data_IF_849821739393
#
_entry.id   IF_849821739393
#
_cell.length_a   1.000
_cell.length_b   1.000
_cell.length_c   1.000
_cell.angle_alpha   90.00
_cell.angle_beta   90.00
_cell.angle_gamma   90.00
#
_symmetry.space_group_name_H-M   'P 1'
#
loop_
_entity.id
_entity.type
_entity.pdbx_description
1 polymer ?
#
# COMPACT_ATOMS: atom_id res chain seq x y z
N UNK A 1 7.27 10.40 -10.39
CA UNK A 1 6.97 9.24 -11.62
C UNK A 1 7.85 8.74 -12.16
N UNK A 2 7.93 7.93 -13.06
CA UNK A 2 8.81 7.47 -13.94
C UNK A 2 8.45 7.19 -15.49
N UNK A 3 9.09 7.54 -16.56
CA UNK A 3 8.64 6.67 -17.49
C UNK A 3 10.20 6.00 -18.32
N UNK A 4 9.80 4.47 -18.51
CA UNK A 4 10.58 3.89 -18.57
C UNK A 4 10.40 3.04 -20.19
N UNK A 5 11.16 3.47 -20.60
CA UNK A 5 11.96 3.17 -22.03
C UNK A 5 12.52 1.68 -22.65
N UNK A 6 12.01 1.05 -23.21
CA UNK A 6 12.62 -0.36 -22.96
C UNK A 6 11.62 -1.33 -24.13
N UNK A 7 11.78 -2.35 -23.95
CA UNK A 7 11.12 -3.10 -24.86
C UNK A 7 9.78 -3.17 -24.49
N UNK A 8 8.88 -3.42 -25.49
CA UNK A 8 7.22 -4.12 -24.91
C UNK A 8 6.73 -5.27 -26.24
N UNK A 9 6.61 -6.18 -25.74
CA UNK A 9 6.53 -7.62 -25.61
C UNK A 9 5.84 -8.28 -24.94
N UNK A 10 4.96 -8.16 -25.08
CA UNK A 10 4.28 -9.24 -23.94
C UNK A 10 3.53 -10.47 -23.77
N UNK A 11 4.01 -10.74 -24.71
CA UNK A 11 4.23 -12.46 -25.31
C UNK A 11 5.28 -13.12 -24.60
N UNK A 12 6.33 -12.64 -24.70
CA UNK A 12 7.71 -12.46 -24.27
C UNK A 12 8.01 -12.28 -22.94
N UNK A 13 7.18 -11.14 -22.08
CA UNK A 13 6.75 -11.08 -20.57
C UNK A 13 7.78 -9.63 -20.84
N UNK A 14 7.64 -9.06 -22.01
CA UNK A 14 8.52 -7.38 -21.86
C UNK A 14 7.16 -6.18 -22.35
N UNK A 15 7.42 -5.39 -20.87
CA UNK A 15 5.97 -4.48 -20.69
C UNK A 15 6.25 -2.68 -20.30
N UNK A 16 7.58 -2.92 -20.77
CA UNK A 16 7.67 -1.18 -21.05
C UNK A 16 7.10 -0.79 -21.49
N UNK A 17 6.66 0.67 -21.13
CA UNK A 17 5.66 1.89 -22.04
C UNK A 17 6.10 3.23 -21.89
N UNK A 18 6.95 3.51 -22.00
CA UNK A 18 6.83 5.36 -22.50
C UNK A 18 5.58 6.29 -21.85
N UNK A 19 4.13 5.66 -22.34
CA UNK A 19 3.07 6.11 -22.12
C UNK A 19 2.31 6.02 -20.71
N UNK A 20 2.81 5.44 -20.08
CA UNK A 20 2.84 5.06 -18.39
C UNK A 20 3.37 5.18 -17.54
N UNK A 21 3.24 6.23 -17.27
CA UNK A 21 3.77 7.17 -15.62
C UNK A 21 3.48 6.19 -14.92
N UNK A 22 4.68 5.51 -14.10
CA UNK A 22 5.08 4.73 -13.13
C UNK A 22 5.25 5.54 -11.53
N UNK A 23 4.69 5.08 -10.75
CA UNK A 23 5.26 5.26 -9.52
C UNK A 23 6.66 4.68 -8.86
N UNK A 24 7.41 5.27 -8.32
CA UNK A 24 9.02 4.79 -7.43
C UNK A 24 8.36 3.36 -6.75
N UNK A 25 8.64 2.15 -6.75
CA UNK A 25 8.45 0.76 -5.99
C UNK A 25 8.93 1.15 -4.72
N UNK A 26 10.21 2.56 -4.19
CA UNK A 26 10.88 2.61 -2.94
C UNK A 26 10.24 4.19 -2.74
N UNK A 27 9.04 4.41 -3.46
CA UNK A 27 8.68 6.24 -2.31
C UNK A 27 7.91 5.34 -1.17
N UNK A 28 8.50 6.61 -0.14
CA UNK A 28 8.13 6.63 0.97
C UNK A 28 6.47 7.36 1.21
N UNK A 29 6.14 8.03 0.21
CA UNK A 29 5.01 8.74 0.13
C UNK A 29 4.37 8.81 -1.11
N UNK A 30 3.15 9.17 -1.22
CA UNK A 30 2.23 9.47 -2.64
C UNK A 30 2.03 10.22 -2.58
N UNK A 31 1.03 10.99 -3.44
CA UNK A 31 0.22 12.16 -4.14
C UNK A 31 -0.51 11.68 -5.16
N UNK A 32 -2.28 12.02 -5.40
CA UNK A 32 -3.16 11.55 -5.78
C UNK A 32 -3.53 10.39 -6.07
N UNK A 33 -4.42 10.29 -6.99
CA UNK A 33 -4.53 8.98 -7.19
C UNK A 33 -5.05 8.05 -8.03
N UNK A 34 -4.81 6.67 -7.98
CA UNK A 34 -5.41 5.72 -9.48
C UNK A 34 -7.16 5.64 -9.43
N UNK A 35 -7.50 6.46 -10.54
CA UNK A 35 -8.91 6.69 -10.75
C UNK A 35 -9.44 5.18 -11.77
N UNK A 36 -8.70 4.34 -12.06
CA UNK A 36 -9.24 3.29 -13.11
C UNK A 36 -8.80 4.01 -14.50
N UNK A 37 -8.71 4.78 -15.14
CA UNK A 37 -9.01 5.31 -16.31
C UNK A 37 -8.07 4.27 -17.10
N UNK A 38 -8.74 4.16 -18.28
CA UNK A 38 -8.11 3.25 -19.64
C UNK A 38 -6.77 3.75 -19.73
N UNK A 39 -6.10 4.77 -19.99
CA UNK A 39 -4.94 4.98 -20.03
C UNK A 39 -4.34 4.13 -19.36
N UNK A 40 -4.33 3.51 -17.42
CA UNK A 40 -3.73 2.89 -16.89
C UNK A 40 -2.99 1.50 -17.55
N UNK A 41 -4.07 0.94 -18.37
CA UNK A 41 -3.59 0.09 -18.90
C UNK A 41 -2.51 -0.44 -20.69
N UNK A 42 -2.33 -1.19 -20.49
CA UNK A 42 -1.27 -1.10 -22.07
C UNK A 42 -1.20 -2.12 -23.32
N UNK A 43 -3.01 -2.22 -23.05
CA UNK A 43 -4.17 -2.54 -24.24
C UNK A 43 -5.33 -2.06 -24.07
N UNK A 44 -5.56 -1.77 -25.10
CA UNK A 44 -6.67 -1.35 -25.34
C UNK A 44 -8.24 -1.90 -24.89
N UNK A 45 -9.11 -1.65 -24.00
CA UNK A 45 -9.95 -2.33 -23.33
C UNK A 45 -10.95 -2.83 -23.98
N UNK A 46 -11.22 -2.60 -25.45
CA UNK A 46 -12.34 -3.01 -25.90
C UNK A 46 -11.43 -4.04 -27.04
N UNK A 47 -10.17 -3.35 -27.08
CA UNK A 47 -9.74 -4.65 -28.11
C UNK A 47 -8.40 -5.04 -27.79
N UNK A 48 -8.10 -6.00 -26.84
CA UNK A 48 -6.88 -6.58 -26.11
C UNK A 48 -5.97 -6.70 -26.85
N UNK A 49 -6.13 -7.45 -28.30
CA UNK A 49 -5.06 -7.50 -29.04
C UNK A 49 -3.92 -5.95 -29.62
N UNK A 50 -4.42 -4.89 -29.21
CA UNK A 50 -3.91 -3.42 -29.67
C UNK A 50 -3.25 -3.01 -28.22
N UNK A 51 -2.49 -2.45 -28.76
CA UNK A 51 -1.54 -1.77 -27.42
C UNK A 51 -2.43 -0.36 -27.10
N UNK A 52 -2.10 0.04 -26.31
CA UNK A 52 -3.20 1.43 -25.54
C UNK A 52 -1.74 2.44 -25.67
N UNK A 53 -1.60 3.56 -26.50
CA UNK A 53 -0.78 4.46 -26.54
C UNK A 53 -1.15 5.57 -25.60
N UNK A 54 -2.28 6.04 -25.00
CA UNK A 54 -2.47 6.84 -24.01
C UNK A 54 -1.64 6.88 -23.43
N UNK A 55 -1.65 8.32 -22.83
CA UNK A 55 -0.53 8.62 -21.76
C UNK A 55 -1.24 9.05 -20.51
N UNK A 56 -1.02 8.27 -19.42
CA UNK A 56 -1.40 8.07 -18.13
C UNK A 56 -1.54 9.16 -17.28
N UNK A 57 -0.90 10.21 -17.41
CA UNK A 57 -0.78 11.12 -16.80
C UNK A 57 -2.06 12.00 -16.71
N UNK A 58 -1.96 12.46 -15.06
CA UNK A 58 -3.56 13.00 -14.63
C UNK A 58 -4.32 11.77 -14.40
N UNK A 59 -3.85 10.39 -14.09
CA UNK A 59 -4.90 9.29 -13.66
C UNK A 59 -3.94 8.45 -12.78
N UNK A 60 -2.49 8.82 -12.54
CA UNK A 60 -2.00 8.08 -11.54
C UNK A 60 -1.23 8.87 -10.21
N UNK A 61 -1.07 8.47 -9.46
CA UNK A 61 -0.36 8.43 -8.23
C UNK A 61 0.83 9.12 -8.74
N UNK A 62 1.29 10.00 -7.80
CA UNK A 62 3.08 10.32 -8.11
C UNK A 62 3.49 10.09 -6.44
N UNK A 63 5.00 9.76 -6.83
CA UNK A 63 5.74 9.23 -5.44
C UNK A 63 6.31 10.52 -5.17
N UNK A 64 6.06 10.96 -3.96
CA UNK A 64 6.39 12.27 -2.90
C UNK A 64 7.92 11.98 -2.69
N UNK A 65 8.96 12.85 -2.59
CA UNK A 65 9.73 12.96 -1.90
C UNK A 65 9.85 13.61 -1.12
N UNK A 66 10.09 13.13 0.19
CA UNK A 66 9.94 13.61 1.71
C UNK A 66 11.42 13.63 2.75
N UNK A 67 11.65 14.38 3.59
CA UNK A 67 12.30 14.26 4.45
C UNK A 67 12.34 13.16 5.34
N UNK A 68 13.03 12.09 5.38
CA UNK A 68 12.79 11.13 6.19
C UNK A 68 13.28 11.06 7.60
N UNK A 69 13.27 12.14 8.42
CA UNK A 69 14.03 12.97 9.55
C UNK A 69 12.64 12.11 10.33
N UNK A 70 12.70 12.25 11.18
CA UNK A 70 11.97 11.81 12.33
C UNK A 70 12.72 11.98 14.12
N UNK A 71 12.18 13.10 14.68
CA UNK A 71 12.49 12.96 16.25
C UNK A 71 12.01 11.64 16.61
N UNK A 72 12.87 10.29 17.23
CA UNK A 72 12.42 9.33 18.10
C UNK A 72 12.73 9.72 19.33
N UNK A 73 13.63 10.57 20.11
CA UNK A 73 13.60 10.66 21.02
C UNK A 73 14.42 9.64 21.87
N UNK A 74 14.00 8.74 22.53
CA UNK A 74 14.27 8.09 23.55
C UNK A 74 13.67 6.50 23.48
N UNK A 75 12.72 6.84 22.01
CA UNK A 75 11.84 5.29 21.68
C UNK A 75 12.37 4.18 21.83
N UNK A 76 11.66 3.62 22.55
CA UNK A 76 12.55 1.72 22.10
C UNK A 76 11.16 1.01 22.52
N UNK A 77 11.06 0.36 21.01
CA UNK A 77 10.31 -0.99 21.24
C UNK A 77 9.82 -1.66 22.53
N UNK A 78 9.10 -1.79 23.60
CA UNK A 78 8.67 -2.25 24.37
C UNK A 78 9.31 -4.02 24.91
N UNK A 79 9.27 -4.94 24.37
CA UNK A 79 9.69 -5.78 23.72
C UNK A 79 9.42 -7.24 25.11
N UNK A 80 7.85 -7.09 25.29
CA UNK A 80 7.20 -7.90 26.41
C UNK A 80 7.58 -9.84 25.61
N UNK A 81 7.83 -9.88 26.68
CA UNK A 81 8.05 -11.90 27.16
C UNK A 81 6.75 -12.24 25.89
N UNK A 82 7.31 -13.44 25.42
CA UNK A 82 5.87 -13.79 24.67
C UNK A 82 5.07 -14.67 25.58
N UNK A 83 5.47 -15.20 26.70
CA UNK A 83 4.92 -15.55 27.78
C UNK A 83 3.77 -14.21 28.09
N UNK A 84 3.82 -13.04 28.05
CA UNK A 84 3.03 -12.04 28.80
C UNK A 84 2.61 -11.48 27.54
N UNK A 85 2.78 -11.69 26.14
CA UNK A 85 2.05 -10.88 25.09
C UNK A 85 0.74 -11.20 24.81
N UNK A 86 0.21 -10.20 24.60
CA UNK A 86 -1.28 -10.13 24.68
C UNK A 86 -1.84 -8.96 23.27
N UNK A 87 -1.82 -9.82 22.44
CA UNK A 87 -2.03 -9.07 20.58
C UNK A 87 -3.62 -8.85 20.78
N UNK A 88 -3.42 -7.48 19.81
CA UNK A 88 -4.89 -6.93 19.46
C UNK A 88 -4.69 -6.56 18.14
N UNK A 89 -5.45 -7.45 17.05
CA UNK A 89 -5.54 -7.03 15.89
C UNK A 89 -6.72 -5.51 15.90
N UNK A 90 -6.17 -4.72 14.97
CA UNK A 90 -7.01 -3.69 15.22
C UNK A 90 -7.13 -3.03 13.60
N UNK A 91 -8.16 -2.38 13.29
CA UNK A 91 -7.98 -1.85 11.54
C UNK A 91 -7.92 -0.24 12.07
N UNK A 92 -7.39 0.25 11.36
CA UNK A 92 -6.92 2.21 11.38
C UNK A 92 -7.95 2.76 11.51
N UNK A 93 -8.67 2.61 10.39
CA UNK A 93 -10.02 3.38 10.55
C UNK A 93 -10.98 2.65 11.05
N UNK A 94 -10.98 1.16 10.85
CA UNK A 94 -12.44 0.58 11.92
C UNK A 94 -12.28 0.81 13.30
N UNK A 95 -11.32 1.13 13.48
CA UNK A 95 -11.29 1.33 15.33
C UNK A 95 -11.64 2.66 15.86
N UNK A 96 -11.84 3.81 15.06
CA UNK A 96 -12.12 4.84 15.77
C UNK A 96 -13.33 5.84 15.16
N UNK A 97 -13.28 4.85 13.97
CA UNK A 97 -14.25 6.17 12.69
C UNK A 97 -15.58 5.89 13.74
N UNK A 98 -16.13 5.62 14.85
CA UNK A 98 -17.56 6.16 15.10
C UNK A 98 -17.32 5.63 16.68
N UNK A 99 -16.10 6.37 17.20
CA UNK A 99 -15.48 6.46 18.68
C UNK A 99 -15.80 7.46 18.67
N UNK A 100 -16.78 7.93 20.06
CA UNK A 100 -17.58 8.87 20.82
C UNK A 100 -16.43 10.07 20.96
N UNK A 101 -15.77 9.74 21.77
CA UNK A 101 -14.67 10.47 22.65
C UNK A 101 -12.98 11.02 21.53
N UNK A 102 -13.23 10.36 20.29
CA UNK A 102 -12.11 10.60 19.67
C UNK A 102 -13.08 12.03 18.69
N UNK A 103 -11.86 13.07 18.69
CA UNK A 103 -12.41 14.11 17.54
C UNK A 103 -12.41 13.55 16.40
N UNK A 104 -13.90 14.54 15.92
CA UNK A 104 -14.29 14.20 14.35
C UNK A 104 -13.06 13.99 13.40
N UNK A 105 -12.29 14.98 13.05
CA UNK A 105 -11.21 15.13 12.39
C UNK A 105 -9.95 13.95 12.48
N UNK A 106 -9.72 13.60 13.64
CA UNK A 106 -9.30 12.59 13.52
C UNK A 106 -9.63 11.16 13.57
N UNK A 107 -10.83 10.78 13.42
CA UNK A 107 -11.63 9.66 13.38
C UNK A 107 -11.23 9.10 11.70
N UNK A 108 -10.45 7.31 12.01
CA UNK A 108 -10.12 6.77 11.18
C UNK A 108 -8.76 6.81 10.65
N UNK A 109 -7.99 7.17 11.57
CA UNK A 109 -7.05 7.94 11.14
C UNK A 109 -5.74 7.39 12.41
N UNK A 110 -4.48 7.33 11.88
CA UNK A 110 -3.47 7.08 12.46
C UNK A 110 -3.38 8.26 13.90
N UNK A 111 -3.57 9.17 13.49
CA UNK A 111 -3.41 10.25 14.95
C UNK A 111 -4.66 9.96 15.78
N UNK A 112 -5.81 9.48 15.48
CA UNK A 112 -6.98 8.99 15.73
C UNK A 112 -6.89 7.66 16.62
N UNK A 113 -5.86 6.77 16.10
CA UNK A 113 -5.49 5.74 17.12
C UNK A 113 -4.98 5.81 17.89
N UNK A 114 -3.81 6.88 17.70
CA UNK A 114 -2.69 7.05 18.69
C UNK A 114 -3.44 8.06 19.98
N UNK A 115 -4.86 8.65 19.88
CA UNK A 115 -5.08 9.15 20.72
C UNK A 115 -5.52 8.64 22.04
N UNK A 116 -5.32 9.38 23.22
CA UNK A 116 -5.08 8.77 24.85
C UNK A 116 -6.92 7.94 24.85
N UNK A 117 -7.77 8.05 24.44
CA UNK A 117 -9.22 7.65 24.85
C UNK A 117 -8.70 5.62 24.27
N UNK A 118 -8.22 5.49 22.95
CA UNK A 118 -7.65 4.37 22.52
C UNK A 118 -6.75 3.71 23.59
N UNK A 119 -5.32 4.22 23.77
CA UNK A 119 -4.35 3.60 24.28
C UNK A 119 -4.97 3.56 25.90
N UNK A 120 -5.75 4.27 26.28
CA UNK A 120 -5.86 4.08 27.58
C UNK A 120 -6.89 2.62 27.69
N UNK A 121 -8.01 2.66 27.00
CA UNK A 121 -8.82 1.53 26.56
C UNK A 121 -7.85 0.03 26.38
N UNK A 122 -6.55 -0.20 24.98
CA UNK A 122 -6.29 -1.20 25.63
C UNK A 122 -5.34 -1.77 26.21
N UNK A 123 -4.77 -0.41 27.10
CA UNK A 123 -4.02 -0.93 28.45
C UNK A 123 -4.61 -1.56 29.42
N UNK A 124 -6.20 -0.80 29.80
CA UNK A 124 -7.19 -1.64 30.39
C UNK A 124 -7.46 -2.53 30.20
N UNK A 125 -7.53 -3.04 28.97
CA UNK A 125 -7.78 -4.74 28.33
C UNK A 125 -6.51 -5.39 28.94
N UNK A 126 -5.60 -5.01 29.41
CA UNK A 126 -4.12 -5.54 28.97
C UNK A 126 -2.97 -6.18 28.05
N UNK A 127 -3.86 -5.51 26.88
CA UNK A 127 -3.23 -5.64 25.37
C UNK A 127 -1.53 -5.12 25.63
N UNK A 128 -0.42 -5.93 25.19
CA UNK A 128 0.44 -5.61 24.69
C UNK A 128 1.46 -5.28 23.66
N UNK A 129 0.56 -5.64 22.97
CA UNK A 129 0.90 -5.53 21.29
C UNK A 129 -0.91 -5.41 20.39
N UNK A 130 -0.57 -4.15 19.34
CA UNK A 130 -1.34 -3.76 18.32
C UNK A 130 -1.26 -4.28 16.83
N UNK A 131 -1.76 -5.32 16.68
CA UNK A 131 -1.69 -5.66 15.28
C UNK A 131 -2.47 -4.51 14.32
N UNK A 132 -1.93 -3.81 13.75
CA UNK A 132 -2.62 -3.43 12.51
C UNK A 132 -2.84 -3.94 11.30
N UNK A 133 -3.51 -4.39 10.74
CA UNK A 133 -4.36 -4.62 9.22
C UNK A 133 -3.65 -3.46 8.32
N UNK A 134 -3.68 -4.19 7.10
CA UNK A 134 -2.56 -3.52 6.21
C UNK A 134 -2.39 -2.01 6.17
N UNK A 135 -1.20 -1.51 6.64
CA UNK A 135 -1.16 0.28 6.53
C UNK A 135 0.05 0.52 5.17
N UNK A 136 0.12 -0.76 4.36
CA UNK A 136 0.77 -0.22 3.12
C UNK A 136 -0.15 0.34 2.63
N UNK A 137 0.43 1.76 1.18
CA UNK A 137 -0.02 1.93 0.11
C UNK A 137 -0.48 0.24 -0.61
N UNK A 138 -2.15 0.80 -0.66
CA UNK A 138 -2.61 -0.21 -1.38
C UNK A 138 -3.72 0.32 -2.56
N UNK A 139 -3.97 -0.08 -3.27
CA UNK A 139 -4.96 0.34 -4.39
C UNK A 139 -6.75 -0.26 -4.16
N UNK A 140 -7.70 0.77 -4.28
CA UNK A 140 -9.17 0.49 -4.15
C UNK A 140 -9.19 -0.23 -5.48
N UNK A 141 -10.27 -1.88 -5.26
CA UNK A 141 -10.35 -2.58 -6.39
C UNK A 141 -11.43 -1.55 -6.93
N UNK A 142 -11.34 -1.98 -8.69
CA UNK A 142 -12.58 -1.24 -9.63
C UNK A 142 -13.81 -1.53 -9.53
N UNK A 143 -14.41 -2.91 -8.91
CA UNK A 143 -15.04 -3.75 -8.87
C UNK A 143 -15.78 -3.10 -7.43
N UNK A 144 -15.27 -2.55 -6.54
CA UNK A 144 -15.80 -2.35 -5.09
C UNK A 144 -15.94 -0.49 -5.55
N UNK A 145 -15.38 0.02 -6.43
CA UNK A 145 -15.04 1.83 -6.56
C UNK A 145 -16.61 2.16 -7.83
N UNK A 146 -16.62 1.11 -8.73
CA UNK A 146 -17.76 0.92 -9.15
C UNK A 146 -19.06 0.76 -8.27
N UNK A 147 -19.60 0.22 -7.29
CA UNK A 147 -20.49 0.25 -6.15
C UNK A 147 -20.21 1.67 -5.14
N UNK A 148 -19.47 2.55 -5.13
CA UNK A 148 -19.16 3.18 -3.91
C UNK A 148 -18.55 2.79 -2.74
N UNK A 149 -18.10 1.61 -3.01
CA UNK A 149 -17.54 0.88 -1.51
C UNK A 149 -15.57 1.49 -1.89
N UNK A 150 -15.10 0.99 -0.70
CA UNK A 150 -13.94 0.76 -0.43
C UNK A 150 -13.15 -0.32 -0.31
N UNK A 151 -12.02 -0.84 -0.54
CA UNK A 151 -11.17 -1.88 -0.21
C UNK A 151 -10.60 -1.72 1.51
N UNK A 152 -11.80 -2.14 2.42
CA UNK A 152 -11.25 -2.18 3.67
C UNK A 152 -10.23 -2.98 4.35
N UNK A 153 -10.01 -4.25 3.72
CA UNK A 153 -9.10 -4.98 4.14
C UNK A 153 -7.48 -4.33 4.13
N UNK A 154 -7.48 -3.42 2.66
CA UNK A 154 -5.87 -3.21 2.19
C UNK A 154 -4.82 -4.56 1.88
N UNK A 155 -5.55 -5.45 1.66
CA UNK A 155 -4.54 -6.13 0.53
C UNK A 155 -4.34 -6.55 -0.65
N UNK A 156 -4.29 -5.26 -1.09
CA UNK A 156 -3.94 -5.14 -2.30
C UNK A 156 -3.10 -4.11 -2.50
N UNK A 157 -1.30 -4.22 -2.11
CA UNK A 157 -0.62 -3.14 -1.98
C UNK A 157 -0.19 -3.30 -3.22
N UNK A 158 0.39 -1.59 -3.63
CA UNK A 158 1.37 -1.25 -4.54
C UNK A 158 2.89 -0.58 -3.61
N UNK A 159 2.50 0.11 -2.50
CA UNK A 159 3.41 0.84 -2.43
C UNK A 159 4.02 0.47 -0.96
N UNK A 160 5.20 -0.57 -0.83
CA UNK A 160 5.60 -1.60 0.72
C UNK A 160 6.08 -0.60 1.11
N UNK A 161 6.76 0.63 0.68
CA UNK A 161 7.30 1.39 2.11
C UNK A 161 7.00 2.67 2.31
N UNK A 162 5.68 2.85 1.76
CA UNK A 162 4.63 4.29 2.48
C UNK A 162 3.25 3.48 3.18
N UNK A 163 3.38 4.39 4.18
CA UNK A 163 1.83 3.96 4.85
C UNK A 163 0.46 4.71 4.17
N UNK A 164 -0.62 4.14 4.04
CA UNK A 164 -1.57 3.97 3.71
C UNK A 164 -2.20 5.81 3.62
N UNK A 165 -1.84 6.50 2.41
CA UNK A 165 -2.54 7.85 2.91
C UNK A 165 -3.96 8.72 3.36
N UNK A 166 -4.67 7.79 3.15
CA UNK A 166 -6.66 7.80 3.50
C UNK A 166 -6.47 7.58 4.94
N UNK A 167 -5.24 6.94 5.66
CA UNK A 167 -5.33 6.83 7.19
C UNK A 167 -4.63 8.39 8.14
N UNK A 168 -4.23 8.76 7.07
CA UNK A 168 -3.54 10.22 7.19
C UNK A 168 -4.78 11.50 7.93
N UNK A 169 -4.90 11.93 8.80
CA UNK A 169 -5.64 13.63 9.28
C UNK A 169 -4.77 14.20 8.98
N UNK A 170 -3.46 13.97 8.20
CA UNK A 170 -2.94 15.12 7.58
C UNK A 170 -3.02 15.40 6.15
N UNK A 171 -3.55 16.87 5.61
CA UNK A 171 -3.72 16.48 4.56
C UNK A 171 -2.64 17.56 3.40
N UNK A 172 -1.29 17.53 3.71
CA UNK A 172 -0.06 17.52 3.06
C UNK A 172 0.28 16.65 2.85
N UNK A 173 1.01 16.18 1.28
CA UNK A 173 1.83 15.38 0.64
C UNK A 173 3.00 14.64 1.61
N UNK A 174 2.96 13.39 2.11
CA UNK A 174 3.99 12.90 3.13
C UNK A 174 3.69 12.98 4.32
N UNK A 175 2.50 14.16 4.92
CA UNK A 175 2.08 14.05 5.84
C UNK A 175 1.94 12.48 6.86
N UNK A 176 1.27 11.41 6.59
CA UNK A 176 1.33 9.94 6.59
C UNK A 176 2.60 9.60 7.35
N UNK A 177 3.50 9.64 6.43
CA UNK A 177 4.42 9.30 7.53
C UNK A 177 4.90 9.49 8.70
N UNK A 178 4.90 10.66 8.68
CA UNK A 178 5.39 11.58 10.47
C UNK A 178 4.06 11.25 11.28
N UNK A 179 2.70 11.13 10.54
CA UNK A 179 1.76 10.76 11.89
C UNK A 179 1.61 9.15 12.29
N UNK A 180 2.22 8.35 10.64
CA UNK A 180 2.31 6.68 11.75
C UNK A 180 3.44 6.95 12.51
N UNK A 181 4.73 7.42 12.14
CA UNK A 181 5.62 7.28 13.03
C UNK A 181 5.26 8.22 14.30
N UNK A 182 4.41 9.15 14.58
CA UNK A 182 4.03 9.44 15.79
C UNK A 182 2.78 8.72 16.83
N UNK A 183 2.29 7.97 16.02
CA UNK A 183 1.48 6.97 16.57
C UNK A 183 2.32 5.74 17.10
N UNK A 184 3.06 5.43 16.35
CA UNK A 184 4.02 3.90 16.26
C UNK A 184 5.08 4.83 18.26
N UNK A 185 5.32 5.29 18.00
CA UNK A 185 6.01 6.68 19.41
C UNK A 185 5.02 6.57 20.71
N UNK A 186 3.32 6.74 20.14
CA UNK A 186 2.76 7.11 21.38
C UNK A 186 2.30 5.46 21.72
N UNK A 187 2.14 4.82 21.01
CA UNK A 187 2.21 3.12 21.66
C UNK A 187 3.11 2.58 22.33
N UNK A 188 4.67 3.06 21.88
CA UNK A 188 5.66 2.89 22.45
C UNK A 188 5.85 3.44 23.83
N UNK A 189 5.38 4.56 23.87
CA UNK A 189 5.64 5.25 24.92
C UNK A 189 4.40 4.91 26.52
N UNK A 190 3.42 3.76 26.10
CA UNK A 190 2.29 3.49 26.38
C UNK A 190 2.91 1.77 26.70
N UNK A 191 3.98 1.59 26.39
CA UNK A 191 4.31 -0.01 26.65
C UNK A 191 3.54 -0.69 25.89
N UNK A 192 3.35 -0.16 24.63
CA UNK A 192 2.30 -1.59 23.51
C UNK A 192 3.38 -1.50 22.70
N UNK A 193 3.57 -2.52 21.97
CA UNK A 193 4.36 -3.20 20.73
C UNK A 193 3.20 -2.81 19.40
N UNK A 194 4.14 -2.62 17.92
CA UNK A 194 3.26 -2.20 17.01
C UNK A 194 3.47 -3.81 16.42
N UNK A 195 2.66 -4.39 16.09
CA UNK A 195 2.63 -5.35 14.76
C UNK A 195 2.01 -4.80 13.33
N UNK A 196 2.64 -5.10 12.15
CA UNK A 196 2.32 -4.99 11.38
C UNK A 196 1.81 -5.70 10.04
N UNK A 197 0.61 -6.05 9.68
CA UNK A 197 0.33 -7.61 8.87
C UNK A 197 0.29 -6.87 7.84
N UNK A 198 1.08 -7.52 6.68
CA UNK A 198 2.01 -7.57 5.44
C UNK A 198 1.78 -8.55 4.15
N UNK A 199 1.75 -7.59 3.34
CA UNK A 199 1.36 -8.43 1.96
C UNK A 199 2.44 -8.51 0.90
N UNK A 200 3.35 -9.48 1.09
CA UNK A 200 4.24 -9.32 -0.13
C UNK A 200 4.51 -10.94 -0.71
N UNK A 201 3.84 -10.99 -1.09
CA UNK A 201 3.43 -12.12 -1.79
C UNK A 201 2.56 -11.73 -3.28
N UNK A 202 2.29 -10.88 -3.56
CA UNK A 202 1.53 -10.13 -4.55
C UNK A 202 1.59 -8.77 -4.17
N UNK A 203 1.16 -8.12 -5.76
CA UNK A 203 0.90 -6.58 -5.88
C UNK A 203 -0.04 -6.64 -6.38
N UNK A 204 -0.57 -4.75 -6.19
CA UNK A 204 -2.01 -4.30 -6.98
C UNK A 204 -2.02 -4.26 -8.38
N UNK A 205 -1.16 -4.96 -8.90
CA UNK A 205 -0.74 -4.76 -10.55
C UNK A 205 -1.84 -5.63 -11.43
N UNK A 206 -2.09 -6.59 -10.26
CA UNK A 206 -3.18 -7.90 -11.10
C UNK A 206 -2.46 -8.96 -11.82
N UNK A 207 -3.16 -9.40 -12.90
CA UNK A 207 -2.26 -10.60 -13.36
C UNK A 207 -2.18 -9.41 -15.09
N UNK A 208 -2.02 -10.46 -15.68
CA UNK A 208 -1.43 -9.73 -16.96
C UNK A 208 -1.85 -8.89 -17.79
N UNK A 209 -3.46 -8.74 -17.49
CA UNK A 209 -4.27 -7.55 -18.09
C UNK A 209 -4.78 -6.38 -17.01
N UNK A 210 -3.81 -6.19 -15.20
CA UNK A 210 -4.54 -5.36 -14.74
C UNK A 210 -3.31 -3.92 -15.12
N UNK A 211 -3.51 -3.24 -14.63
CA UNK A 211 -3.18 -1.71 -14.90
C UNK A 211 -1.10 -1.99 -14.98
N UNK A 212 -0.61 -0.77 -15.15
CA UNK A 212 0.62 -0.66 -15.56
C UNK A 212 1.03 0.63 -14.71
N UNK A 213 1.05 0.45 -13.72
CA UNK A 213 1.07 1.58 -12.35
C UNK A 213 2.98 1.88 -11.82
N UNK A 214 3.27 0.24 -11.67
CA UNK A 214 4.47 0.99 -10.68
C UNK A 214 5.48 -0.60 -11.26
N UNK A 215 5.65 -2.09 -10.81
CA UNK A 215 6.46 -2.72 -11.50
C UNK A 215 6.80 -3.44 -12.60
N UNK A 216 5.33 -3.63 -13.29
CA UNK A 216 5.85 -3.71 -14.51
C UNK A 216 6.12 -3.48 -15.16
N UNK A 217 6.07 -2.15 -15.31
CA UNK A 217 6.51 -0.73 -16.24
C UNK A 217 7.72 -0.92 -16.06
N UNK A 218 8.34 -0.84 -14.89
CA UNK A 218 9.76 -0.50 -14.70
C UNK A 218 10.74 -1.82 -15.23
N UNK A 219 10.47 -3.24 -14.67
CA UNK A 219 11.29 -4.65 -15.25
C UNK A 219 9.96 -5.93 -14.59
N UNK A 220 9.32 -6.19 -15.71
CA UNK A 220 8.26 -6.98 -14.91
C UNK A 220 8.66 -8.22 -15.16
N UNK A 221 10.16 -9.04 -15.51
CA UNK A 221 10.48 -10.55 -15.26
C UNK A 221 11.26 -10.88 -13.69
N UNK A 222 12.33 -8.98 -13.54
CA UNK A 222 12.73 -9.31 -12.09
C UNK A 222 11.75 -8.77 -11.11
N UNK A 223 10.11 -8.50 -11.57
CA UNK A 223 9.15 -8.34 -10.45
C UNK A 223 8.45 -9.67 -10.18
N UNK A 224 7.84 -10.17 -11.15
CA UNK A 224 6.97 -10.59 -11.20
C UNK A 224 7.23 -12.41 -12.03
N UNK A 225 6.53 -13.53 -11.42
CA UNK A 225 6.92 -14.50 -11.25
C UNK A 225 6.34 -15.15 -13.09
N UNK A 226 6.79 -15.24 -13.68
CA UNK A 226 6.33 -15.76 -15.20
C UNK A 226 6.13 -16.83 -15.10
N UNK A 227 5.09 -17.32 -16.25
CA UNK A 227 4.97 -18.92 -16.59
C UNK A 227 5.97 -19.33 -17.51
N UNK A 228 6.59 -20.37 -17.04
CA UNK A 228 7.49 -21.45 -17.61
C UNK A 228 7.05 -21.88 -19.22
N UNK A 229 7.27 -21.24 -20.58
CA UNK A 229 6.37 -21.17 -21.56
C UNK A 229 5.53 -20.42 -21.83
N UNK A 230 5.03 -19.77 -21.35
CA UNK A 230 3.90 -18.47 -21.51
C UNK A 230 4.25 -17.66 -20.76
N UNK A 231 5.17 -16.27 -20.86
CA UNK A 231 5.81 -15.51 -20.05
C UNK A 231 4.63 -14.20 -20.18
N UNK A 232 3.72 -14.63 -21.39
CA UNK A 232 2.51 -13.32 -21.17
C UNK A 232 1.78 -13.33 -19.64
N UNK A 233 1.68 -14.83 -18.94
CA UNK A 233 1.50 -14.79 -17.77
C UNK A 233 1.96 -15.07 -16.94
N UNK A 234 1.61 -14.69 -15.40
CA UNK A 234 2.01 -14.40 -14.58
C UNK A 234 1.62 -16.12 -13.58
N UNK A 235 2.89 -16.92 -12.40
CA UNK A 235 2.03 -17.46 -11.78
C UNK A 235 1.30 -16.63 -10.75
N UNK A 236 0.71 -17.68 -10.23
CA UNK A 236 -0.87 -16.91 -9.12
C UNK A 236 -0.82 -18.15 -8.18
N UNK A 237 -0.19 -17.86 -7.38
CA UNK A 237 -0.12 -18.52 -6.30
C UNK A 237 -1.01 -18.69 -4.91
N UNK A 238 -1.70 -17.33 -5.12
CA UNK A 238 -2.54 -16.08 -4.31
C UNK A 238 -3.64 -16.51 -4.67
N UNK A 239 -4.35 -16.62 -5.45
CA UNK A 239 -5.50 -15.97 -6.60
C UNK A 239 -5.65 -14.89 -6.78
N UNK A 240 -4.61 -14.20 -6.58
CA UNK A 240 -4.99 -12.60 -6.79
C UNK A 240 -4.04 -11.43 -8.12
N UNK A 241 -3.46 -13.22 -9.03
CA UNK A 241 -3.44 -12.71 -10.39
C UNK A 241 -2.22 -12.67 -10.68
N UNK A 242 -1.12 -12.33 -9.34
CA UNK A 242 -0.01 -12.14 -9.36
C UNK A 242 0.92 -13.09 -8.36
N UNK A 243 2.33 -13.49 -9.01
CA UNK A 243 3.31 -13.37 -7.47
C UNK A 243 4.07 -12.96 -7.44
N UNK A 244 5.17 -12.47 -6.76
CA UNK A 244 6.26 -11.76 -6.66
C UNK A 244 7.69 -12.42 -6.97
N UNK A 245 8.37 -11.89 -7.58
CA UNK A 245 9.77 -12.60 -7.34
C UNK A 245 10.67 -12.41 -6.51
N UNK A 246 10.01 -12.53 -5.07
CA UNK A 246 11.09 -12.27 -4.18
C UNK A 246 12.70 -13.46 -4.48
N UNK A 247 12.83 -14.10 -5.14
CA UNK A 247 14.27 -14.87 -5.11
C UNK A 247 15.12 -13.42 -5.94
N UNK A 248 14.29 -12.71 -6.84
CA UNK A 248 15.32 -11.68 -7.70
C UNK A 248 16.31 -11.26 -6.56
N UNK A 249 17.31 -10.64 -6.70
CA UNK A 249 18.06 -9.97 -6.02
C UNK A 249 17.80 -8.36 -5.97
N UNK A 250 17.35 -7.99 -6.72
CA UNK A 250 16.59 -6.57 -6.59
C UNK A 250 15.49 -6.36 -5.62
#
# INVERSE_FOLDING_TARGET
AYRVHGPFDPANGKRCDPNKLLVDPYAKAFDGEFDGHPSLFNYDIHDHSKRNTEDSLGHTMTSVVINPFFDWGADRAPRTPYNETVIYEAHVKGMTMTHPDIPEELRGTYAGLAHPAIIDYLKDLGVTAIELMPVHQFLQDDHLREKGLSNYWGYNTFGFLAPHQDYSASQKPGGAVSEFKGMVRAFHDAGIEVILDVVYNHTAEGNHMGPTICFRGIDNEAYYRLVEGDRQHYMDYTGTGNSLNVRHPH
#
